data_IF_640607144556
#
_entry.id   IF_640607144556
#
_cell.length_a   1.000
_cell.length_b   1.000
_cell.length_c   1.000
_cell.angle_alpha   90.00
_cell.angle_beta   90.00
_cell.angle_gamma   90.00
#
_symmetry.space_group_name_H-M   'P 1'
#
loop_
_entity.id
_entity.type
_entity.pdbx_description
1 polymer ?
#
# COMPACT_ATOMS: atom_id res chain seq x y z
N UNK A 1 20.09 6.31 -9.75
CA UNK A 1 20.53 7.28 -9.55
C UNK A 1 21.17 7.66 -11.24
N UNK A 2 21.77 6.82 -12.09
CA UNK A 2 22.25 7.00 -13.51
C UNK A 2 21.30 7.05 -14.38
N UNK A 3 19.71 7.09 -14.27
CA UNK A 3 18.45 7.48 -15.19
C UNK A 3 18.44 8.28 -15.15
N UNK A 4 18.59 9.08 -13.95
CA UNK A 4 17.94 10.38 -13.84
C UNK A 4 16.41 10.63 -12.59
N UNK A 5 16.24 9.61 -12.34
CA UNK A 5 15.19 9.31 -11.26
C UNK A 5 15.85 8.92 -9.69
N UNK A 6 15.08 9.99 -8.88
CA UNK A 6 15.57 10.25 -7.16
C UNK A 6 15.09 9.06 -6.65
N UNK A 7 15.72 8.21 -5.68
CA UNK A 7 15.26 7.59 -4.71
C UNK A 7 14.44 8.33 -3.57
N UNK A 8 13.58 7.60 -3.16
CA UNK A 8 12.45 8.78 -2.01
C UNK A 8 11.46 9.61 -2.90
N UNK A 9 12.17 10.56 -3.69
CA UNK A 9 11.34 11.40 -4.46
C UNK A 9 10.64 10.86 -5.44
N UNK A 10 11.08 10.34 -6.50
CA UNK A 10 10.71 9.96 -7.49
C UNK A 10 10.11 8.37 -8.08
N UNK A 11 10.93 7.31 -6.96
CA UNK A 11 10.55 6.05 -6.65
C UNK A 11 10.24 6.47 -5.04
N UNK A 12 8.53 5.69 -4.98
CA UNK A 12 7.87 5.67 -4.13
C UNK A 12 7.32 4.31 -3.83
N UNK A 13 6.61 4.31 -2.89
CA UNK A 13 5.33 3.50 -2.46
C UNK A 13 4.51 3.77 -1.27
N UNK A 14 3.31 3.42 -1.14
CA UNK A 14 2.10 3.57 -0.22
C UNK A 14 1.49 2.90 -0.07
N UNK A 15 0.98 1.97 1.08
CA UNK A 15 0.11 1.16 1.24
C UNK A 15 -1.45 2.06 2.10
N UNK A 16 -2.54 1.07 1.08
CA UNK A 16 -4.06 1.87 1.47
C UNK A 16 -4.23 0.33 2.33
N UNK A 17 -5.38 0.33 3.12
CA UNK A 17 -6.84 -0.62 3.29
C UNK A 17 -6.87 -2.06 2.20
N UNK A 18 -6.85 -1.64 0.82
CA UNK A 18 -6.83 -2.12 -0.17
C UNK A 18 -5.42 -2.63 -1.37
N UNK A 19 -4.41 -2.01 -1.24
CA UNK A 19 -3.93 -2.17 -2.34
C UNK A 19 -2.41 -1.23 -1.59
N UNK A 20 -1.55 -1.86 -2.07
CA UNK A 20 0.09 -1.26 -2.65
C UNK A 20 0.48 -0.70 -3.71
N UNK A 21 0.31 0.89 -3.67
CA UNK A 21 0.66 1.41 -4.89
C UNK A 21 2.34 1.52 -4.70
N UNK A 22 3.16 1.10 -5.79
CA UNK A 22 4.54 1.60 -6.15
C UNK A 22 4.47 2.59 -7.28
N UNK A 23 5.14 3.80 -6.93
CA UNK A 23 5.48 4.91 -8.06
C UNK A 23 6.78 5.41 -8.53
N UNK A 24 6.83 5.54 -10.02
CA UNK A 24 8.29 6.24 -10.25
C UNK A 24 7.11 7.14 -11.04
N UNK A 25 8.01 8.57 -10.84
CA UNK A 25 7.42 10.09 -11.33
C UNK A 25 8.30 10.60 -11.53
N UNK A 26 8.61 11.66 -12.43
CA UNK A 26 9.36 12.51 -12.97
C UNK A 26 10.21 11.70 -14.03
N UNK A 27 9.66 10.96 -14.66
CA UNK A 27 10.79 10.28 -15.89
C UNK A 27 11.19 10.96 -17.10
N UNK A 28 12.20 11.15 -17.23
CA UNK A 28 12.79 12.06 -18.05
C UNK A 28 12.17 11.22 -19.77
N UNK A 29 12.10 11.73 -20.73
CA UNK A 29 11.81 11.05 -21.90
C UNK A 29 12.51 11.42 -22.84
N UNK A 30 13.70 12.27 -22.34
CA UNK A 30 14.72 12.42 -23.39
C UNK A 30 15.77 10.98 -23.91
N UNK A 31 15.25 10.22 -23.27
CA UNK A 31 16.09 8.43 -23.55
C UNK A 31 15.01 7.70 -23.64
N UNK A 32 14.70 6.56 -24.80
CA UNK A 32 13.90 5.54 -24.24
C UNK A 32 14.00 4.68 -23.22
N UNK A 33 15.52 4.06 -23.02
CA UNK A 33 16.39 3.26 -22.52
C UNK A 33 16.02 3.89 -20.82
N UNK A 34 15.28 5.11 -20.23
CA UNK A 34 15.21 5.68 -19.26
C UNK A 34 13.61 4.59 -18.57
N UNK A 35 12.22 5.04 -19.73
CA UNK A 35 11.48 4.37 -19.53
C UNK A 35 11.18 3.10 -19.62
N UNK A 36 12.39 2.25 -20.53
CA UNK A 36 12.36 0.76 -20.15
C UNK A 36 12.71 0.43 -19.03
N UNK A 37 13.83 0.84 -18.07
CA UNK A 37 14.28 0.88 -17.15
C UNK A 37 13.44 0.69 -16.03
N UNK A 38 12.63 2.53 -15.95
CA UNK A 38 11.92 2.24 -14.72
C UNK A 38 10.24 1.16 -14.88
N UNK A 39 10.04 0.91 -16.53
CA UNK A 39 9.31 -0.21 -16.67
C UNK A 39 9.67 -1.59 -16.20
N UNK A 40 10.81 -2.13 -16.34
CA UNK A 40 11.95 -2.88 -15.34
C UNK A 40 11.68 -2.96 -13.92
N UNK A 41 11.81 -1.79 -13.36
CA UNK A 41 11.86 -1.60 -11.92
C UNK A 41 10.37 -2.06 -11.13
N UNK A 42 9.18 -1.17 -11.96
CA UNK A 42 8.12 -1.63 -11.93
C UNK A 42 7.82 -3.28 -12.32
N UNK A 43 8.31 -4.74 -13.04
CA UNK A 43 8.03 -5.42 -13.10
C UNK A 43 8.96 -6.37 -12.04
N UNK A 44 10.28 -5.86 -11.47
CA UNK A 44 11.02 -6.52 -10.51
C UNK A 44 10.03 -6.29 -9.05
N UNK A 45 9.69 -5.18 -8.90
CA UNK A 45 8.47 -5.05 -7.77
C UNK A 45 7.54 -5.90 -7.93
N UNK A 46 6.89 -6.07 -9.04
CA UNK A 46 5.66 -6.47 -8.99
C UNK A 46 5.84 -8.16 -8.96
N UNK A 47 6.76 -8.80 -8.86
CA UNK A 47 6.99 -10.33 -8.83
C UNK A 47 8.47 -10.73 -8.56
N UNK A 48 9.45 -9.58 -8.55
CA UNK A 48 10.67 -10.19 -8.08
C UNK A 48 11.78 -10.03 -7.49
N UNK A 49 10.77 -9.42 -6.01
CA UNK A 49 11.52 -9.05 -4.89
C UNK A 49 12.51 -10.18 -4.23
N UNK A 50 13.64 -10.05 -3.77
CA UNK A 50 14.69 -10.87 -3.14
C UNK A 50 14.30 -10.97 -2.03
N UNK A 51 13.63 -10.15 -1.25
CA UNK A 51 13.35 -10.47 0.37
C UNK A 51 14.01 -10.98 1.26
N UNK A 52 15.74 -10.69 0.79
CA UNK A 52 16.77 -10.94 1.69
C UNK A 52 16.35 -10.78 3.45
N UNK A 53 16.91 -11.79 4.16
CA UNK A 53 16.11 -11.35 5.36
C UNK A 53 17.33 -10.52 6.58
N UNK A 54 18.52 -9.95 5.87
CA UNK A 54 19.42 -9.24 6.17
C UNK A 54 18.74 -7.74 5.85
N UNK A 55 18.12 -7.75 4.55
CA UNK A 55 17.60 -6.15 4.52
C UNK A 55 16.11 -5.96 5.14
N UNK A 56 15.56 -7.37 5.41
CA UNK A 56 14.47 -7.49 5.88
C UNK A 56 14.32 -7.12 7.59
N UNK A 57 15.18 -7.27 8.26
CA UNK A 57 15.60 -6.73 9.27
C UNK A 57 16.23 -5.58 9.57
N UNK A 58 16.82 -4.71 8.48
CA UNK A 58 17.49 -3.36 8.68
C UNK A 58 16.34 -2.84 8.53
N UNK A 59 14.99 -3.04 7.54
CA UNK A 59 14.06 -2.30 7.27
C UNK A 59 12.58 -2.34 8.27
N UNK A 60 13.07 -3.48 9.05
CA UNK A 60 12.04 -3.48 10.77
C UNK A 60 12.13 -2.31 11.33
N UNK A 61 13.63 -1.86 11.54
CA UNK A 61 13.95 -0.99 12.38
C UNK A 61 13.75 0.67 11.72
N UNK A 62 13.76 0.62 10.60
CA UNK A 62 12.83 2.07 9.82
C UNK A 62 11.63 2.02 10.24
N UNK A 63 10.96 1.17 9.75
CA UNK A 63 9.31 0.78 10.13
C UNK A 63 8.99 0.98 11.37
N UNK A 64 9.64 0.57 12.47
CA UNK A 64 9.70 0.50 14.01
C UNK A 64 9.76 2.14 14.09
N UNK A 65 10.83 2.75 14.04
CA UNK A 65 10.69 3.92 13.80
C UNK A 65 9.96 5.14 13.61
N UNK A 66 9.17 4.91 12.11
CA UNK A 66 8.46 5.38 12.04
C UNK A 66 7.10 5.34 12.59
N UNK A 67 6.66 4.21 13.54
CA UNK A 67 5.79 4.03 14.17
C UNK A 67 5.83 4.43 15.66
N UNK A 68 6.88 4.62 16.02
CA UNK A 68 7.03 5.70 17.01
C UNK A 68 7.09 7.24 16.88
N UNK A 69 7.16 8.18 15.42
CA UNK A 69 7.39 8.89 14.76
C UNK A 69 5.83 9.56 14.70
N UNK A 70 5.07 8.25 14.72
CA UNK A 70 4.00 8.35 14.14
C UNK A 70 3.00 8.85 15.25
N UNK A 71 3.16 8.01 16.48
CA UNK A 71 3.00 8.12 17.56
C UNK A 71 1.99 9.48 18.07
N UNK A 72 0.82 9.63 18.48
CA UNK A 72 0.39 10.90 19.06
C UNK A 72 -1.17 11.18 19.17
N UNK A 73 -1.37 12.30 20.23
CA UNK A 73 -2.87 11.87 19.94
C UNK A 73 -3.90 11.72 19.13
N UNK A 74 -4.26 12.03 17.55
CA UNK A 74 -4.61 12.30 16.94
C UNK A 74 -4.66 10.20 16.43
N UNK A 75 -3.87 9.81 16.43
CA UNK A 75 -3.43 8.49 16.70
C UNK A 75 -4.14 7.66 17.63
N UNK A 76 -4.28 8.10 18.81
CA UNK A 76 -4.49 7.51 19.92
C UNK A 76 -6.54 7.39 19.97
N UNK A 77 -6.78 8.54 19.69
CA UNK A 77 -7.95 9.31 19.53
C UNK A 77 -8.60 8.71 18.15
N UNK A 78 -7.94 8.49 17.21
CA UNK A 78 -8.41 7.78 15.82
C UNK A 78 -8.31 5.99 16.12
N UNK A 79 -7.53 5.29 16.75
CA UNK A 79 -7.92 3.68 17.52
C UNK A 79 -8.89 3.61 18.22
N UNK A 80 -9.40 4.31 18.88
CA UNK A 80 -10.82 4.72 19.32
C UNK A 80 -11.92 4.84 18.68
N UNK A 81 -11.60 5.73 17.73
CA UNK A 81 -12.92 5.96 16.69
C UNK A 81 -13.12 4.83 15.76
N UNK A 82 -12.03 4.55 15.11
CA UNK A 82 -12.17 3.44 14.37
C UNK A 82 -13.22 2.06 14.26
N UNK A 83 -13.36 1.73 15.61
CA UNK A 83 -14.62 0.54 15.57
C UNK A 83 -15.97 0.66 15.26
N UNK A 84 -16.23 2.40 15.57
CA UNK A 84 -17.59 3.15 15.60
C UNK A 84 -17.74 3.54 13.81
N UNK A 85 -16.51 3.37 13.06
CA UNK A 85 -16.79 3.26 11.99
C UNK A 85 -16.72 2.06 11.33
N UNK A 86 -16.19 1.26 11.90
CA UNK A 86 -15.47 0.25 10.82
C UNK A 86 -15.94 -1.36 11.31
N UNK A 87 -16.72 -0.75 12.37
CA UNK A 87 -17.44 -2.34 13.22
C UNK A 87 -16.61 -3.35 13.66
N UNK A 88 -17.13 -4.52 13.58
CA UNK A 88 -16.14 -5.94 13.91
C UNK A 88 -15.24 -6.13 12.92
N UNK A 89 -14.78 -5.39 12.09
CA UNK A 89 -14.06 -5.95 10.59
C UNK A 89 -12.70 -5.10 10.69
N UNK A 90 -11.70 -5.91 9.80
CA UNK A 90 -10.15 -5.59 9.69
C UNK A 90 -10.10 -4.71 9.94
N UNK A 91 -10.91 -3.48 9.23
CA UNK A 91 -10.30 -2.30 9.24
C UNK A 91 -10.27 -1.33 10.68
N UNK A 92 -11.26 -1.52 11.40
CA UNK A 92 -11.13 -1.18 12.95
C UNK A 92 -9.95 -1.76 13.63
N UNK A 93 -9.32 -2.96 13.16
CA UNK A 93 -8.58 -3.75 14.17
C UNK A 93 -6.86 -3.44 13.58
N UNK A 94 -6.63 -3.51 12.18
CA UNK A 94 -5.43 -3.50 11.48
C UNK A 94 -5.17 -2.24 11.41
N UNK A 95 -3.71 -1.77 12.17
CA UNK A 95 -3.42 -0.10 11.54
C UNK A 95 -2.63 -0.72 9.98
N UNK A 96 -2.35 0.17 9.48
CA UNK A 96 -1.38 0.14 8.04
C UNK A 96 0.09 -0.34 8.45
N UNK A 97 0.51 0.43 9.26
CA UNK A 97 1.91 0.39 10.01
C UNK A 97 2.46 -0.86 10.59
N UNK A 98 1.32 -1.59 11.18
CA UNK A 98 1.07 -2.64 12.26
C UNK A 98 1.40 -2.48 13.70
N UNK A 99 1.59 -3.28 14.60
CA UNK A 99 2.05 -3.33 15.83
C UNK A 99 3.54 -3.08 16.24
N UNK A 100 4.23 -3.02 17.29
CA UNK A 100 5.31 -2.93 17.31
C UNK A 100 5.73 -4.56 17.92
N UNK A 101 4.80 -4.91 18.46
CA UNK A 101 5.03 -6.69 18.97
C UNK A 101 4.97 -7.72 17.93
N UNK A 102 4.11 -7.34 16.45
CA UNK A 102 3.97 -7.85 15.43
C UNK A 102 5.23 -7.75 14.69
N UNK A 103 5.90 -6.42 14.39
CA UNK A 103 6.91 -5.93 13.36
C UNK A 103 8.55 -6.93 14.05
N UNK A 104 8.82 -6.51 15.80
CA UNK A 104 9.63 -7.18 16.38
C UNK A 104 10.16 -8.35 16.00
N UNK A 105 9.10 -9.37 15.60
CA UNK A 105 9.12 -10.81 15.96
C UNK A 105 8.81 -11.52 14.66
N UNK A 106 7.86 -11.22 13.88
CA UNK A 106 7.35 -12.28 12.06
C UNK A 106 8.38 -12.58 11.93
N UNK A 107 8.31 -13.94 11.67
CA UNK A 107 9.49 -14.26 10.41
C UNK A 107 10.01 -13.74 9.11
N UNK A 108 10.74 -14.26 8.58
CA UNK A 108 11.01 -13.48 7.38
C UNK A 108 10.08 -14.49 6.29
N UNK A 109 9.54 -15.68 6.64
CA UNK A 109 8.96 -16.51 5.88
C UNK A 109 7.60 -15.66 5.56
N UNK A 110 6.74 -15.27 6.63
CA UNK A 110 5.65 -14.61 6.48
C UNK A 110 5.23 -13.34 5.62
N UNK A 111 6.28 -12.60 5.70
CA UNK A 111 6.29 -11.84 4.20
C UNK A 111 6.67 -12.44 3.13
N UNK A 112 7.75 -13.20 2.75
CA UNK A 112 7.77 -14.38 1.58
C UNK A 112 6.44 -14.50 1.08
N UNK A 113 5.84 -15.60 1.92
CA UNK A 113 4.49 -16.07 2.10
C UNK A 113 3.69 -15.26 1.92
N UNK A 114 3.21 -13.70 2.04
CA UNK A 114 2.40 -13.16 1.60
C UNK A 114 2.60 -12.02 0.00
N UNK A 115 4.19 -11.92 0.20
CA UNK A 115 4.55 -11.86 -1.43
C UNK A 115 4.18 -12.71 -2.42
N UNK A 116 4.51 -13.78 -2.31
CA UNK A 116 4.41 -14.90 -3.11
C UNK A 116 2.48 -15.14 -3.32
N UNK A 117 1.83 -14.65 -2.62
CA UNK A 117 0.30 -15.05 -2.18
C UNK A 117 -0.55 -14.16 -2.99
N UNK A 118 -0.22 -12.57 -2.51
CA UNK A 118 -0.80 -11.82 -3.15
C UNK A 118 -0.10 -10.93 -3.78
N UNK A 119 1.16 -10.81 -4.42
CA UNK A 119 2.02 -10.20 -5.84
C UNK A 119 1.52 -10.96 -6.51
N UNK A 120 0.39 -11.17 -7.49
CA UNK A 120 0.34 -11.54 -8.56
C UNK A 120 -0.54 -11.17 -9.42
N UNK A 121 -0.32 -11.59 -11.09
CA UNK A 121 -1.24 -10.42 -12.04
C UNK A 121 -2.40 -10.10 -12.47
N UNK A 122 -3.40 -11.52 -12.03
CA UNK A 122 -4.84 -10.92 -11.66
C UNK A 122 -5.38 -9.87 -10.51
N UNK A 123 -4.49 -9.25 -10.07
CA UNK A 123 -4.59 -8.42 -8.60
C UNK A 123 -3.77 -7.64 -8.90
N UNK A 124 -3.20 -6.85 -9.90
CA UNK A 124 -2.51 -5.73 -10.56
C UNK A 124 -2.72 -4.98 -11.70
N UNK A 125 -2.25 -3.49 -11.55
CA UNK A 125 -2.47 -2.94 -12.56
C UNK A 125 -1.53 -2.14 -12.81
N UNK A 126 -0.65 -2.01 -14.20
CA UNK A 126 0.34 -0.95 -14.25
C UNK A 126 -0.54 0.52 -15.13
N UNK A 127 0.15 1.58 -14.55
CA UNK A 127 -1.07 2.75 -14.79
C UNK A 127 0.51 3.72 -15.46
N UNK A 128 0.06 4.16 -16.49
CA UNK A 128 1.48 4.89 -17.31
C UNK A 128 0.51 6.88 -17.78
N UNK A 129 1.10 7.03 -17.18
CA UNK A 129 0.70 8.76 -17.35
C UNK A 129 1.75 9.67 -17.74
N UNK A 130 2.04 10.14 -19.18
CA UNK A 130 3.05 10.83 -19.86
C UNK A 130 2.51 11.80 -21.05
N UNK A 131 3.19 12.05 -21.68
CA UNK A 131 3.16 12.53 -22.95
C UNK A 131 3.80 11.59 -24.00
N UNK A 132 3.62 10.66 -24.68
CA UNK A 132 3.79 9.50 -25.35
C UNK A 132 2.67 8.68 -26.22
N UNK A 133 3.00 8.17 -27.29
CA UNK A 133 2.35 7.33 -27.83
C UNK A 133 1.77 6.27 -27.91
N UNK A 134 0.41 6.34 -27.05
CA UNK A 134 -0.22 5.35 -26.33
C UNK A 134 -0.25 3.88 -26.65
N UNK A 135 -0.66 3.48 -27.76
CA UNK A 135 -0.31 2.16 -28.65
C UNK A 135 1.02 1.46 -28.20
N UNK A 136 2.84 2.26 -28.19
CA UNK A 136 3.70 1.91 -28.47
C UNK A 136 4.17 1.88 -27.22
N UNK A 137 3.54 2.41 -25.95
CA UNK A 137 3.64 2.05 -24.39
C UNK A 137 3.00 1.05 -23.90
N UNK A 138 1.40 1.02 -24.69
CA UNK A 138 0.95 -0.37 -24.14
C UNK A 138 1.67 -1.56 -24.80
N UNK A 139 2.87 -1.40 -25.98
CA UNK A 139 3.52 -2.69 -26.37
C UNK A 139 4.41 -2.87 -25.16
N UNK A 140 5.26 -1.99 -24.73
CA UNK A 140 6.52 -1.76 -24.00
C UNK A 140 6.23 -2.31 -22.64
N UNK A 141 4.61 -2.15 -22.54
CA UNK A 141 4.19 -2.86 -20.59
C UNK A 141 3.92 -3.95 -20.98
N UNK A 142 3.50 -4.62 -22.17
CA UNK A 142 2.79 -6.26 -22.27
C UNK A 142 3.71 -6.69 -22.54
N UNK A 143 5.06 -6.41 -23.06
CA UNK A 143 6.62 -6.97 -23.62
C UNK A 143 7.22 -6.83 -22.01
N UNK A 144 7.06 -6.41 -21.15
CA UNK A 144 8.09 -6.44 -19.39
C UNK A 144 7.21 -7.10 -18.79
N UNK A 145 5.59 -7.07 -18.72
CA UNK A 145 4.93 -7.75 -18.07
C UNK A 145 4.42 -9.36 -18.07
N UNK A 146 4.65 -9.87 -19.73
CA UNK A 146 3.62 -10.92 -19.91
C UNK A 146 4.45 -12.14 -19.43
N UNK A 147 5.66 -11.95 -19.01
CA UNK A 147 6.67 -13.73 -18.66
C UNK A 147 6.22 -13.50 -16.83
N UNK A 148 5.23 -12.52 -16.43
CA UNK A 148 4.78 -12.94 -14.54
C UNK A 148 3.74 -14.13 -15.00
N UNK A 149 4.43 -15.11 -14.06
CA UNK A 149 3.27 -16.56 -14.14
C UNK A 149 1.91 -15.81 -13.59
N UNK A 150 1.17 -16.88 -14.47
CA UNK A 150 -0.19 -16.64 -13.73
C UNK A 150 -0.67 -17.77 -12.48
N UNK A 151 -0.89 -17.58 -10.87
CA UNK A 151 -0.91 -18.09 -9.94
C UNK A 151 -1.89 -19.67 -10.33
N UNK A 152 -1.99 -20.64 -10.52
CA UNK A 152 -3.01 -21.77 -10.64
C UNK A 152 -3.86 -21.90 -9.13
N UNK A 153 -5.13 -21.86 -8.82
CA UNK A 153 -5.80 -21.91 -8.25
C UNK A 153 -5.53 -20.70 -7.24
N UNK A 154 -5.56 -19.16 -7.11
CA UNK A 154 -5.32 -18.19 -6.40
C UNK A 154 -6.25 -18.26 -5.66
N UNK A 155 -6.03 -18.36 -3.94
CA UNK A 155 -7.09 -17.52 -2.92
C UNK A 155 -7.60 -16.30 -3.03
N UNK A 156 -8.79 -16.35 -3.42
CA UNK A 156 -9.65 -15.02 -3.73
C UNK A 156 -9.42 -14.06 -2.95
N UNK A 157 -9.21 -12.89 -3.40
CA UNK A 157 -9.34 -11.63 -2.48
C UNK A 157 -10.59 -11.22 -1.95
N UNK A 158 -10.53 -11.52 -0.16
CA UNK A 158 -11.97 -11.36 0.38
C UNK A 158 -12.13 -9.88 0.38
N UNK A 159 -13.37 -9.48 0.04
CA UNK A 159 -14.51 -7.79 -0.07
C UNK A 159 -14.65 -7.88 1.48
N UNK A 160 -14.13 -7.09 2.36
CA UNK A 160 -14.72 -6.67 3.57
C UNK A 160 -15.94 -5.80 3.43
N UNK A 161 -16.94 -6.00 3.50
CA UNK A 161 -18.42 -5.15 3.64
C UNK A 161 -18.61 -4.54 4.92
N UNK A 162 -18.35 -3.14 5.32
CA UNK A 162 -18.20 -2.34 6.32
C UNK A 162 -20.26 -2.65 6.93
N UNK A 163 -20.47 -2.50 8.08
CA UNK A 163 -21.67 -2.61 8.80
C UNK A 163 -21.83 -0.76 8.56
N UNK A 164 -23.97 -1.63 8.25
CA UNK A 164 -23.92 0.40 8.42
C UNK A 164 -25.27 0.20 9.45
N UNK A 165 -25.41 1.34 10.19
CA UNK A 165 -26.47 1.26 11.08
C UNK A 165 -27.52 1.59 11.07
N UNK A 166 -28.26 1.11 11.95
CA UNK A 166 -30.49 1.71 11.83
C UNK A 166 -30.04 2.92 12.72
N UNK A 167 -29.33 3.22 12.98
CA UNK A 167 -29.06 4.42 14.20
C UNK A 167 -28.20 4.89 14.17
N UNK A 168 -28.19 6.71 14.61
CA UNK A 168 -26.70 7.40 14.34
C UNK A 168 -26.19 6.78 15.79
N UNK A 169 -24.60 7.01 15.55
CA UNK A 169 -23.73 6.50 16.37
C UNK A 169 -22.56 7.31 16.37
N UNK A 170 -22.70 7.99 17.91
CA UNK A 170 -21.55 9.32 18.37
C UNK A 170 -20.60 8.68 19.27
N UNK A 171 -19.54 9.15 19.38
CA UNK A 171 -18.66 9.14 19.93
C UNK A 171 -17.94 9.90 20.69
N UNK A 172 -16.97 10.14 21.43
CA UNK A 172 -16.52 11.31 21.84
C UNK A 172 -14.93 10.79 22.26
N UNK A 173 -14.15 11.11 21.45
CA UNK A 173 -12.73 10.52 21.99
C UNK A 173 -11.59 11.88 22.46
N UNK A 174 -11.70 12.07 23.85
CA UNK A 174 -10.25 12.70 24.18
C UNK A 174 -8.82 12.13 24.87
N UNK A 175 -8.05 13.06 24.39
CA UNK A 175 -6.53 12.74 24.66
C UNK A 175 -5.95 13.80 25.62
N UNK A 176 -5.47 13.63 26.41
CA UNK A 176 -4.53 15.01 27.49
C UNK A 176 -3.60 16.02 26.17
N UNK A 177 -3.11 15.54 25.38
CA UNK A 177 -2.24 15.81 24.54
C UNK A 177 -3.10 16.77 23.47
N UNK A 178 -4.08 16.92 23.31
CA UNK A 178 -5.00 17.26 22.43
C UNK A 178 -4.83 18.63 22.25
N UNK A 179 -4.71 19.67 21.23
CA UNK A 179 -4.36 20.69 21.80
C UNK A 179 -5.76 21.37 20.62
N UNK A 180 -6.52 20.34 20.01
CA UNK A 180 -7.77 21.29 18.69
C UNK A 180 -8.77 20.08 19.37
N UNK A 181 -10.18 20.57 19.25
CA UNK A 181 -11.29 19.92 18.87
C UNK A 181 -11.62 20.23 18.09
N UNK A 182 -12.22 18.73 16.98
CA UNK A 182 -12.98 18.65 15.63
C UNK A 182 -14.02 18.18 15.76
N UNK A 183 -14.77 18.13 14.90
CA UNK A 183 -16.08 17.61 14.91
C UNK A 183 -15.92 17.03 13.42
N UNK A 184 -16.50 15.64 13.60
CA UNK A 184 -16.60 15.08 12.58
C UNK A 184 -17.34 14.11 12.01
N UNK A 185 -18.21 14.13 10.54
CA UNK A 185 -19.58 13.63 10.82
C UNK A 185 -19.74 12.38 9.34
N UNK A 186 -19.69 11.66 9.53
CA UNK A 186 -19.24 10.12 8.34
C UNK A 186 -21.05 9.58 8.11
N UNK A 187 -20.99 9.60 6.86
CA UNK A 187 -21.93 9.18 5.87
C UNK A 187 -21.36 8.02 5.25
N UNK A 188 -21.99 6.24 5.60
CA UNK A 188 -21.51 5.28 4.61
C UNK A 188 -22.53 5.32 3.81
N UNK A 189 -21.92 4.80 2.41
CA UNK A 189 -22.43 4.34 1.50
C UNK A 189 -22.00 3.44 0.39
N UNK A 190 -22.58 2.74 -0.14
CA UNK A 190 -21.64 1.73 -1.00
C UNK A 190 -21.02 2.68 -1.91
N UNK A 191 -19.85 1.69 -2.31
CA UNK A 191 -18.90 2.26 -3.45
C UNK A 191 -19.63 1.98 -4.74
N UNK A 192 -20.11 2.95 -5.58
CA UNK A 192 -20.46 2.59 -7.20
C UNK A 192 -19.61 2.11 -7.84
N UNK A 193 -19.61 0.91 -8.81
CA UNK A 193 -18.51 0.98 -9.62
C UNK A 193 -19.01 1.53 -10.71
N UNK A 194 -17.72 2.17 -11.00
CA UNK A 194 -17.75 2.96 -12.43
C UNK A 194 -17.81 2.29 -13.43
#
# INVERSE_FOLDING_TARGET
EGIGVKFGYDLNAFTTREYTCYRVSNVPLVRETVVDSCLLILHDWSHCITLDGGEIDKERGVIIEELRQGEGPARRMWCGAAPLLYGDTRYATRNLIGHIDGLSTFPHDELRDFYGRWYRPDLQAVIVVGDFDVDEMEAKVRAVMSDIPAKENPEPKRRITLPDNAQPVVGLFTDPEATMTSFSLYYKRPLRPF
#
